data_IF_482027825085
#
_entry.id   IF_482027825085
#
_cell.length_a   1.000
_cell.length_b   1.000
_cell.length_c   1.000
_cell.angle_alpha   90.00
_cell.angle_beta   90.00
_cell.angle_gamma   90.00
#
_symmetry.space_group_name_H-M   'P 1'
#
loop_
_entity.id
_entity.type
_entity.pdbx_description
1 polymer ?
#
# COMPACT_ATOMS: atom_id res chain seq x y z
N UNK A 1 -48.16 17.18 11.52
CA UNK A 1 -48.08 15.87 12.66
C UNK A 1 -47.65 15.30 11.40
N UNK A 2 -46.09 15.40 11.04
CA UNK A 2 -45.21 15.86 12.29
C UNK A 2 -43.82 16.29 11.85
N UNK A 3 -43.14 17.26 12.00
CA UNK A 3 -41.55 17.57 11.68
C UNK A 3 -41.19 16.18 11.80
N UNK A 4 -39.89 16.05 11.05
CA UNK A 4 -38.69 15.51 11.92
C UNK A 4 -37.64 15.91 10.46
N UNK A 5 -37.64 17.27 10.59
CA UNK A 5 -35.90 17.69 10.56
C UNK A 5 -34.49 17.21 11.36
N UNK A 6 -33.66 16.75 10.49
CA UNK A 6 -32.57 16.66 11.07
C UNK A 6 -31.31 16.46 10.27
N UNK A 7 -30.90 17.33 9.21
CA UNK A 7 -29.55 17.27 8.79
C UNK A 7 -28.70 17.23 9.63
N UNK A 8 -28.14 15.52 9.66
CA UNK A 8 -26.85 15.36 10.56
C UNK A 8 -25.89 15.51 9.23
N UNK A 9 -25.17 16.72 9.38
CA UNK A 9 -23.95 17.20 9.01
C UNK A 9 -22.85 16.49 10.18
N UNK A 10 -21.47 16.46 9.67
CA UNK A 10 -20.72 15.66 10.20
C UNK A 10 -20.34 15.10 11.24
N UNK A 11 -19.81 14.18 11.05
CA UNK A 11 -18.57 13.31 10.52
C UNK A 11 -18.08 12.93 9.86
N UNK A 12 -17.09 12.53 8.71
CA UNK A 12 -16.58 11.91 8.03
C UNK A 12 -16.07 10.49 9.03
N UNK A 13 -16.03 9.69 9.29
CA UNK A 13 -15.11 8.85 9.89
C UNK A 13 -13.61 8.68 9.72
N UNK A 14 -12.47 9.37 10.49
CA UNK A 14 -11.67 8.54 9.95
C UNK A 14 -11.10 7.55 10.14
N UNK A 15 -12.27 6.59 9.13
CA UNK A 15 -11.73 5.24 8.87
C UNK A 15 -10.84 5.30 7.84
N UNK A 16 -9.54 4.82 8.57
CA UNK A 16 -8.37 4.18 7.91
C UNK A 16 -8.74 3.50 6.98
N UNK A 17 -8.80 3.70 5.57
CA UNK A 17 -9.49 2.82 4.75
C UNK A 17 -9.26 0.92 4.71
N UNK A 18 -9.92 1.02 5.27
CA UNK A 18 -10.14 -0.92 5.55
C UNK A 18 -10.83 -1.74 4.36
N UNK A 19 -9.87 -1.41 2.99
CA UNK A 19 -9.81 -2.17 1.51
C UNK A 19 -10.27 -3.27 2.42
N UNK A 20 -11.09 -4.29 1.26
CA UNK A 20 -11.67 -5.14 1.44
C UNK A 20 -10.34 -6.22 1.72
N UNK A 21 -10.76 -6.85 2.86
CA UNK A 21 -9.53 -8.07 3.86
C UNK A 21 -9.26 -8.59 2.52
N UNK A 22 -7.74 -8.33 2.65
CA UNK A 22 -6.95 -8.70 1.63
C UNK A 22 -6.47 -10.27 1.55
N UNK A 23 -6.28 -10.64 0.10
CA UNK A 23 -5.90 -11.93 0.47
C UNK A 23 -4.66 -12.64 1.40
N UNK A 24 -5.02 -13.76 2.31
CA UNK A 24 -3.98 -13.66 3.16
C UNK A 24 -2.43 -14.01 2.76
N UNK A 25 -2.31 -14.40 1.39
CA UNK A 25 -1.66 -14.39 0.81
C UNK A 25 -0.52 -12.93 0.45
N UNK A 26 -1.41 -12.02 -0.15
CA UNK A 26 -1.21 -10.84 -0.61
C UNK A 26 -0.55 -10.16 1.39
N UNK A 27 -1.30 -10.22 1.89
CA UNK A 27 -0.97 -9.74 3.26
C UNK A 27 0.04 -10.62 3.84
N UNK A 28 0.40 -11.54 3.64
CA UNK A 28 1.61 -12.01 4.30
C UNK A 28 2.85 -11.69 3.38
N UNK A 29 2.75 -11.69 2.21
CA UNK A 29 4.02 -10.96 1.16
C UNK A 29 4.75 -9.99 1.97
N UNK A 30 3.29 -8.72 2.21
CA UNK A 30 3.46 -7.50 1.98
C UNK A 30 3.95 -7.29 3.79
N UNK A 31 3.97 -8.45 4.93
CA UNK A 31 4.28 -8.26 6.26
C UNK A 31 5.94 -8.62 5.92
N UNK A 32 5.97 -9.72 5.06
CA UNK A 32 7.76 -10.15 5.05
C UNK A 32 8.58 -8.96 4.35
N UNK A 33 7.69 -8.32 3.32
CA UNK A 33 8.47 -7.17 2.88
C UNK A 33 8.79 -6.24 3.44
N UNK A 34 7.65 -5.95 4.49
CA UNK A 34 8.06 -5.02 5.99
C UNK A 34 8.59 -4.93 6.64
N UNK A 35 8.60 -6.19 7.18
CA UNK A 35 10.19 -7.02 8.13
C UNK A 35 11.65 -6.87 7.54
N UNK A 36 11.68 -7.44 6.51
CA UNK A 36 12.59 -7.32 5.94
C UNK A 36 13.42 -6.42 5.13
N UNK A 37 12.31 -4.82 5.17
CA UNK A 37 13.04 -3.67 4.89
C UNK A 37 13.35 -3.48 5.94
N UNK A 38 12.69 -3.55 7.17
CA UNK A 38 13.12 -3.10 8.48
C UNK A 38 14.88 -3.74 8.84
N UNK A 39 15.24 -4.86 8.34
CA UNK A 39 16.31 -5.14 8.42
C UNK A 39 17.25 -5.21 7.14
N UNK A 40 16.99 -3.84 6.56
CA UNK A 40 17.62 -3.31 5.17
C UNK A 40 18.42 -4.83 4.12
N UNK A 41 17.32 -5.83 4.06
CA UNK A 41 17.46 -6.60 3.41
C UNK A 41 16.64 -6.58 1.85
N UNK A 42 16.98 -5.43 1.31
CA UNK A 42 16.44 -4.70 0.51
C UNK A 42 16.15 -6.06 -1.06
N UNK A 43 16.88 -6.61 -1.41
CA UNK A 43 16.54 -7.39 -2.24
C UNK A 43 15.90 -8.55 -2.26
N UNK A 44 15.61 -9.48 -1.17
CA UNK A 44 14.28 -10.07 -0.53
C UNK A 44 13.37 -9.22 -0.56
N UNK A 45 13.41 -8.11 0.29
CA UNK A 45 12.21 -7.66 0.44
C UNK A 45 11.42 -6.98 -0.90
N UNK A 46 12.35 -6.76 -1.87
CA UNK A 46 12.21 -6.80 -3.63
C UNK A 46 11.55 -7.91 -3.97
N UNK A 47 11.37 -9.01 -3.87
CA UNK A 47 10.99 -10.63 -4.32
C UNK A 47 9.01 -10.01 -3.89
N UNK A 48 9.68 -10.14 -2.52
CA UNK A 48 8.07 -10.34 -1.68
C UNK A 48 7.11 -9.30 -2.33
N UNK A 49 7.25 -7.77 -2.31
CA UNK A 49 7.01 -6.87 -3.48
C UNK A 49 6.87 -7.18 -4.70
N UNK A 50 7.22 -7.87 -5.21
CA UNK A 50 6.81 -8.31 -6.57
C UNK A 50 5.82 -9.27 -6.84
N UNK A 51 5.84 -10.85 -6.05
CA UNK A 51 4.67 -11.18 -5.38
C UNK A 51 3.28 -11.01 -4.98
N UNK A 52 3.23 -9.95 -4.22
CA UNK A 52 1.95 -9.15 -3.77
C UNK A 52 1.70 -8.46 -4.79
N UNK A 53 2.75 -7.34 -6.03
CA UNK A 53 1.91 -7.22 -7.22
C UNK A 53 1.94 -8.49 -8.49
N UNK A 54 2.08 -9.52 -8.33
CA UNK A 54 1.53 -10.19 -9.01
C UNK A 54 -0.01 -10.62 -8.92
N UNK A 55 0.44 -10.79 -7.12
CA UNK A 55 -1.42 -11.22 -7.22
C UNK A 55 -2.20 -10.10 -7.04
N UNK A 56 -1.85 -9.04 -6.87
CA UNK A 56 -2.93 -7.50 -6.51
C UNK A 56 -1.99 -6.39 -7.21
N UNK A 57 -2.03 -6.08 -8.50
CA UNK A 57 -1.59 -5.12 -9.55
C UNK A 57 -1.97 -3.53 -9.19
N UNK A 58 -3.03 -3.48 -8.06
CA UNK A 58 -3.80 -2.35 -7.79
C UNK A 58 -2.90 -1.67 -6.51
N UNK A 59 -1.94 -2.88 -5.70
CA UNK A 59 -1.51 -3.02 -4.62
C UNK A 59 -0.94 -1.59 -3.92
N UNK A 60 -1.69 -0.56 -3.70
CA UNK A 60 -0.98 1.03 -3.40
C UNK A 60 0.41 0.83 -2.24
N UNK A 61 0.45 -0.27 -1.24
CA UNK A 61 1.31 0.21 -0.13
C UNK A 61 3.00 -0.86 -0.95
N UNK A 62 2.81 -2.02 -2.21
CA UNK A 62 3.75 -3.13 -2.63
C UNK A 62 4.28 -1.51 -3.41
N UNK A 63 3.73 -0.91 -4.09
CA UNK A 63 4.37 0.13 -4.84
C UNK A 63 4.94 1.24 -4.03
N UNK A 64 4.49 1.70 -2.85
CA UNK A 64 5.44 2.56 -2.17
C UNK A 64 6.59 1.62 -1.28
N UNK A 65 6.58 0.67 -0.76
CA UNK A 65 7.37 -0.13 -0.14
C UNK A 65 8.55 -0.38 -1.44
N UNK A 66 8.03 -1.11 -2.66
CA UNK A 66 9.05 -1.02 -3.75
C UNK A 66 9.66 0.13 -4.18
N UNK A 67 9.00 1.05 -4.35
CA UNK A 67 10.13 2.15 -4.55
C UNK A 67 10.58 2.93 -3.45
N UNK A 68 10.39 2.35 -2.11
CA UNK A 68 11.19 3.24 -1.36
C UNK A 68 12.47 2.20 -1.40
N UNK A 69 12.39 0.93 -1.36
CA UNK A 69 13.54 -0.09 -1.16
C UNK A 69 14.48 0.49 -2.64
N UNK A 70 13.95 0.35 -4.05
CA UNK A 70 14.36 1.03 -5.01
C UNK A 70 15.64 2.83 -4.86
N UNK A 71 14.98 3.10 -4.15
CA UNK A 71 15.23 4.51 -3.62
C UNK A 71 16.91 3.87 -2.90
N UNK A 72 17.01 3.31 -1.83
CA UNK A 72 17.95 2.56 -1.15
C UNK A 72 19.14 1.81 -1.90
N UNK A 73 18.17 1.10 -2.82
CA UNK A 73 19.26 0.53 -3.54
C UNK A 73 19.84 1.54 -4.72
N UNK A 74 19.75 2.89 -4.51
CA UNK A 74 20.30 3.77 -5.48
C UNK A 74 19.47 3.63 -7.22
N UNK A 75 18.13 3.16 -7.70
CA UNK A 75 17.43 2.54 -8.58
C UNK A 75 16.28 4.18 -8.51
N UNK A 76 16.67 4.95 -8.23
CA UNK A 76 16.20 6.34 -8.30
C UNK A 76 15.00 6.58 -9.63
N UNK A 77 15.49 6.04 -10.85
CA UNK A 77 14.41 6.10 -11.92
C UNK A 77 13.02 4.93 -11.49
N UNK A 78 13.58 3.65 -11.24
CA UNK A 78 12.45 2.98 -10.41
C UNK A 78 12.15 3.07 -9.70
N UNK A 79 12.05 3.48 -8.55
CA UNK A 79 11.71 4.27 -7.36
C UNK A 79 10.70 5.58 -7.85
N UNK A 80 10.72 6.51 -8.62
CA UNK A 80 10.32 7.51 -9.14
C UNK A 80 8.78 6.99 -9.64
N UNK A 81 8.83 6.05 -11.00
CA UNK A 81 8.09 5.78 -11.48
C UNK A 81 7.22 4.21 -10.41
N UNK A 82 7.36 3.71 -9.43
CA UNK A 82 6.73 3.31 -8.31
C UNK A 82 5.98 3.76 -7.64
N UNK A 83 6.38 5.04 -7.13
CA UNK A 83 6.47 6.49 -6.11
C UNK A 83 5.11 6.97 -6.89
N UNK A 84 4.76 7.50 -8.43
CA UNK A 84 4.18 8.06 -9.00
C UNK A 84 3.07 6.98 -9.25
N UNK A 85 2.88 5.46 -9.64
CA UNK A 85 2.14 4.84 -9.46
C UNK A 85 1.17 4.30 -8.58
N UNK A 86 1.84 4.67 -7.10
CA UNK A 86 1.27 4.41 -6.02
C UNK A 86 0.14 5.27 -5.90
N UNK A 87 0.94 6.72 -6.35
CA UNK A 87 0.20 8.01 -6.13
C UNK A 87 -1.47 8.03 -6.88
N UNK A 88 -0.80 7.52 -8.32
CA UNK A 88 -2.31 7.33 -9.17
C UNK A 88 -3.12 6.11 -8.25
N UNK A 89 -3.35 5.44 -7.43
CA UNK A 89 -3.70 3.89 -7.13
C UNK A 89 -4.91 4.73 -5.73
N UNK A 90 -4.09 5.64 -5.00
CA UNK A 90 -4.24 6.09 -3.94
C UNK A 90 -5.83 6.97 -3.64
#
# INVERSE_FOLDING_TARGET
MSLFSILFSRTKPVTQGVAAPLSPLVEFHLTQAHNLFKLADYQTAMVHCNEVLALDPAQTKAYQLRGVIRYELQDFVGAGEDLRFSLSLA
#
